data_IF_919173672824
#
_entry.id   IF_919173672824
#
_cell.length_a   1.000
_cell.length_b   1.000
_cell.length_c   1.000
_cell.angle_alpha   90.00
_cell.angle_beta   90.00
_cell.angle_gamma   90.00
#
_symmetry.space_group_name_H-M   'P 1'
#
loop_
_entity.id
_entity.type
_entity.pdbx_description
1 polymer ?
#
# COMPACT_ATOMS: atom_id res chain seq x y z
N UNK A 1 -18.37 4.50 11.86
CA UNK A 1 -17.07 4.33 11.28
C UNK A 1 -16.94 4.19 9.31
N UNK A 2 -16.49 5.01 9.35
CA UNK A 2 -16.06 4.85 7.47
C UNK A 2 -14.98 4.17 7.02
N UNK A 3 -14.79 3.60 5.84
CA UNK A 3 -13.62 2.75 5.35
C UNK A 3 -12.40 4.20 5.10
N UNK A 4 -11.65 4.32 4.73
CA UNK A 4 -10.70 5.23 4.80
C UNK A 4 -10.29 4.76 3.02
N UNK A 5 -10.42 5.91 2.09
CA UNK A 5 -9.87 5.61 0.78
C UNK A 5 -7.81 5.77 0.73
N UNK A 6 -7.39 5.33 -0.32
CA UNK A 6 -6.04 5.48 -0.37
C UNK A 6 -5.29 6.65 -0.57
N UNK A 7 -5.73 7.89 -0.56
CA UNK A 7 -5.54 9.30 -0.19
C UNK A 7 -4.95 9.47 1.09
N UNK A 8 -6.21 8.82 2.22
CA UNK A 8 -5.78 9.26 4.09
C UNK A 8 -5.40 8.25 4.08
N UNK A 9 -5.02 7.01 3.35
CA UNK A 9 -3.63 5.88 3.93
C UNK A 9 -2.32 6.86 3.47
N UNK A 10 -2.66 7.22 2.24
CA UNK A 10 -1.01 7.52 2.06
C UNK A 10 -0.79 9.02 3.11
N UNK A 11 -1.60 10.00 3.10
CA UNK A 11 -1.14 10.73 4.21
C UNK A 11 -0.73 10.16 5.60
N UNK A 12 -1.58 9.32 5.91
CA UNK A 12 -1.49 8.96 7.07
C UNK A 12 0.12 7.94 7.55
N UNK A 13 0.70 7.08 5.96
CA UNK A 13 2.21 6.51 6.36
C UNK A 13 3.13 7.84 6.03
N UNK A 14 2.68 8.49 5.31
CA UNK A 14 3.90 9.63 4.78
C UNK A 14 4.07 10.37 6.01
N UNK A 15 2.72 11.23 6.41
CA UNK A 15 2.94 12.49 7.71
C UNK A 15 3.23 11.80 9.22
N UNK A 16 2.52 10.73 9.86
CA UNK A 16 2.33 9.62 10.51
C UNK A 16 3.59 8.54 10.92
N UNK A 17 3.84 8.03 9.81
CA UNK A 17 4.28 6.32 10.17
C UNK A 17 3.34 5.38 10.38
N UNK A 18 2.09 5.74 10.16
CA UNK A 18 1.35 4.35 10.45
C UNK A 18 1.78 3.41 9.41
N UNK A 19 2.56 3.31 8.85
CA UNK A 19 2.80 1.99 7.79
C UNK A 19 4.55 2.24 7.02
N UNK A 20 5.57 1.53 8.04
CA UNK A 20 6.74 1.81 7.29
C UNK A 20 7.02 0.08 7.25
N UNK A 21 8.27 -0.19 6.18
CA UNK A 21 7.45 0.67 5.44
C UNK A 21 6.38 0.25 4.18
N UNK A 22 6.51 1.46 3.44
CA UNK A 22 5.45 1.75 2.76
C UNK A 22 5.36 2.09 1.34
N UNK A 23 4.13 1.29 0.80
CA UNK A 23 4.20 1.58 -1.11
C UNK A 23 3.41 2.00 -1.19
N UNK A 24 2.97 3.45 -2.17
CA UNK A 24 1.91 3.98 -2.28
C UNK A 24 1.35 3.59 -3.38
N UNK A 25 1.60 2.51 -4.18
CA UNK A 25 0.93 1.88 -5.45
C UNK A 25 1.01 0.34 -4.71
N UNK A 26 -0.09 -0.24 -5.75
CA UNK A 26 -0.33 -1.74 -5.71
C UNK A 26 1.28 -2.17 -7.05
N UNK A 27 1.49 -3.09 -6.15
CA UNK A 27 3.16 -3.83 -6.75
C UNK A 27 2.82 -4.78 -6.90
N UNK A 28 2.79 -5.25 -8.24
CA UNK A 28 2.20 -6.87 -8.94
C UNK A 28 3.24 -7.57 -9.60
N UNK A 29 4.79 -6.86 -9.63
CA UNK A 29 5.60 -7.46 -10.37
C UNK A 29 6.71 -7.04 -9.17
N UNK A 30 8.15 -8.29 -9.38
CA UNK A 30 9.10 -7.46 -8.67
C UNK A 30 9.92 -7.15 -9.46
N UNK A 31 11.22 -6.73 -8.78
CA UNK A 31 12.28 -5.83 -9.92
C UNK A 31 13.23 -6.38 -10.94
N UNK A 32 12.60 -7.96 -11.66
CA UNK A 32 13.59 -8.58 -12.64
C UNK A 32 12.24 -9.28 -13.14
N UNK A 33 10.89 -8.28 -13.58
CA UNK A 33 9.82 -8.11 -14.06
C UNK A 33 8.80 -9.64 -14.07
N UNK A 34 9.19 -10.47 -12.78
CA UNK A 34 8.13 -11.30 -12.39
C UNK A 34 7.28 -11.47 -11.72
N UNK A 35 6.01 -12.04 -12.52
CA UNK A 35 4.54 -11.62 -11.31
C UNK A 35 4.88 -12.35 -10.01
N UNK A 36 4.41 -11.13 -9.22
CA UNK A 36 3.98 -11.91 -7.89
C UNK A 36 2.55 -11.20 -7.18
N UNK A 37 2.21 -11.94 -5.88
CA UNK A 37 1.12 -11.58 -5.25
C UNK A 37 1.17 -10.23 -5.00
N UNK A 38 0.19 -9.54 -5.34
CA UNK A 38 0.38 -7.90 -5.45
C UNK A 38 -0.12 -7.27 -3.77
N UNK A 39 0.86 -6.41 -3.59
CA UNK A 39 1.23 -5.60 -2.22
C UNK A 39 0.97 -4.51 -2.64
N UNK A 40 0.45 -3.24 -1.44
CA UNK A 40 0.74 -1.92 -1.47
C UNK A 40 -0.62 -1.33 -1.31
N UNK A 41 -0.64 -0.20 -1.55
CA UNK A 41 -1.96 0.61 -1.45
C UNK A 41 -2.57 0.28 -2.77
N UNK A 42 -4.05 -0.19 -2.10
CA UNK A 42 -5.43 -0.35 -2.85
C UNK A 42 -6.66 1.18 -2.69
N UNK A 43 -7.85 0.79 -3.58
CA UNK A 43 -8.33 2.30 -3.40
C UNK A 43 -9.18 2.29 -2.32
N UNK A 44 -8.86 1.35 -1.21
CA UNK A 44 -10.07 1.56 0.18
C UNK A 44 -8.55 0.66 1.02
N UNK A 45 -7.67 0.33 0.70
CA UNK A 45 -7.13 -0.57 2.00
C UNK A 45 -5.41 -0.42 1.56
N UNK A 46 -5.11 -1.66 2.42
CA UNK A 46 -3.47 -1.74 2.06
C UNK A 46 -2.65 -3.18 2.40
N UNK A 47 -2.56 -3.29 1.27
CA UNK A 47 -2.40 -5.10 0.85
C UNK A 47 -0.92 -5.15 1.49
N UNK A 48 -0.77 -6.13 2.61
CA UNK A 48 0.23 -6.20 3.58
C UNK A 48 1.10 -7.44 3.16
N UNK A 49 2.22 -7.71 2.77
CA UNK A 49 2.93 -8.50 2.82
C UNK A 49 4.30 -9.11 3.66
N UNK A 50 4.39 -10.14 3.72
CA UNK A 50 4.88 -11.21 5.19
C UNK A 50 6.08 -12.22 4.21
#
# INVERSE_FOLDING_TARGET
MSIKNDRWIKQMAEQHGMIDPFEPNLISHDENGRKIVSYGTSSYGYDVRC
#
